data_IF_788051623200
#
_entry.id   IF_788051623200
#
_cell.length_a   1.000
_cell.length_b   1.000
_cell.length_c   1.000
_cell.angle_alpha   90.00
_cell.angle_beta   90.00
_cell.angle_gamma   90.00
#
_symmetry.space_group_name_H-M   'P 1'
#
loop_
_entity.id
_entity.type
_entity.pdbx_description
1 polymer ?
#
# COMPACT_ATOMS: atom_id res chain seq x y z
N UNK A 1 -10.38 -11.16 -15.87
CA UNK A 1 -10.98 -10.46 -14.69
C UNK A 1 -10.30 -11.51 -13.10
N UNK A 2 -9.61 -10.53 -12.43
CA UNK A 2 -9.01 -11.56 -11.29
C UNK A 2 -9.59 -10.89 -10.12
N UNK A 3 -10.08 -11.91 -9.02
CA UNK A 3 -10.94 -11.88 -7.99
C UNK A 3 -9.60 -11.76 -6.86
N UNK A 4 -9.99 -10.58 -6.14
CA UNK A 4 -9.11 -10.69 -4.75
C UNK A 4 -9.55 -11.45 -3.80
N UNK A 5 -9.02 -12.80 -3.32
CA UNK A 5 -9.89 -13.82 -2.02
C UNK A 5 -9.26 -13.57 -0.78
N UNK A 6 -9.71 -13.73 0.00
CA UNK A 6 -8.97 -14.02 1.83
C UNK A 6 -7.89 -14.96 1.28
N UNK A 7 -7.82 -16.42 0.79
CA UNK A 7 -6.76 -17.01 0.08
C UNK A 7 -5.40 -16.32 -0.35
N UNK A 8 -6.33 -15.10 -1.45
CA UNK A 8 -4.78 -14.95 -1.81
C UNK A 8 -4.30 -13.74 -1.31
N UNK A 9 -5.09 -13.28 -0.40
CA UNK A 9 -3.89 -12.28 0.16
C UNK A 9 -3.49 -13.26 1.73
N UNK A 10 -3.75 -14.25 1.78
CA UNK A 10 -3.33 -14.94 2.35
C UNK A 10 -1.57 -15.57 2.25
N UNK A 11 -1.44 -16.02 0.92
CA UNK A 11 -0.72 -16.11 0.15
C UNK A 11 0.37 -14.74 -0.46
N UNK A 12 0.04 -13.95 -0.26
CA UNK A 12 1.16 -12.67 -0.71
C UNK A 12 1.11 -12.67 1.02
N UNK A 13 1.17 -12.38 1.61
CA UNK A 13 1.33 -11.90 2.95
C UNK A 13 2.39 -13.51 3.58
N UNK A 14 2.07 -14.40 3.35
CA UNK A 14 3.23 -15.24 3.44
C UNK A 14 3.93 -15.18 2.54
N UNK A 15 4.39 -15.25 1.13
CA UNK A 15 5.37 -14.58 0.76
C UNK A 15 6.11 -13.23 1.15
N UNK A 16 5.43 -12.22 1.86
CA UNK A 16 6.56 -11.00 2.30
C UNK A 16 6.61 -11.13 3.50
N UNK A 17 6.29 -12.07 4.42
CA UNK A 17 7.41 -12.52 5.66
C UNK A 17 7.78 -13.59 5.22
N UNK A 18 8.41 -14.05 4.57
CA UNK A 18 9.51 -15.31 3.83
C UNK A 18 11.03 -14.16 2.94
N UNK A 19 10.04 -13.04 2.73
CA UNK A 19 11.09 -11.88 2.27
C UNK A 19 12.22 -11.18 2.85
N UNK A 20 12.73 -11.06 2.98
CA UNK A 20 13.88 -10.25 3.42
C UNK A 20 13.52 -8.64 3.84
N UNK A 21 12.96 -7.98 2.94
CA UNK A 21 12.42 -6.84 3.23
C UNK A 21 10.94 -7.05 4.05
N UNK A 22 10.39 -8.14 4.33
CA UNK A 22 9.36 -8.12 4.56
C UNK A 22 7.81 -7.71 4.07
N UNK A 23 7.85 -7.74 2.76
CA UNK A 23 7.01 -7.25 1.85
C UNK A 23 6.86 -8.32 0.45
N UNK A 24 5.65 -7.78 -0.13
CA UNK A 24 5.56 -8.63 -1.47
C UNK A 24 3.94 -7.95 -2.18
N UNK A 25 4.55 -7.62 -3.17
CA UNK A 25 3.33 -7.46 -4.05
C UNK A 25 3.10 -8.26 -4.68
N UNK A 26 2.00 -8.05 -5.12
CA UNK A 26 1.08 -9.06 -6.52
C UNK A 26 0.58 -8.06 -7.62
N UNK A 27 1.02 -8.28 -8.74
CA UNK A 27 1.31 -7.44 -9.67
C UNK A 27 -0.15 -8.05 -10.29
N UNK A 28 -1.25 -7.09 -10.29
CA UNK A 28 -3.05 -7.69 -10.88
C UNK A 28 -2.71 -6.98 -12.55
N UNK A 29 -1.72 -5.66 -12.55
CA UNK A 29 -1.85 -5.23 -14.30
C UNK A 29 -0.95 -6.33 -15.36
N UNK A 30 -1.50 -6.21 -16.41
CA UNK A 30 -0.17 -7.58 -17.42
C UNK A 30 1.12 -6.86 -17.23
N UNK A 31 1.44 -5.83 -17.13
CA UNK A 31 3.18 -5.54 -17.84
C UNK A 31 3.17 -4.10 -17.24
N UNK A 32 4.19 -3.70 -16.79
CA UNK A 32 4.98 -2.66 -16.61
C UNK A 32 4.83 -1.06 -16.98
N UNK A 33 4.73 -1.28 -18.24
CA UNK A 33 3.94 -0.51 -19.48
C UNK A 33 2.70 -0.14 -19.09
N UNK A 34 1.80 -0.73 -18.77
CA UNK A 34 0.35 -0.55 -18.71
C UNK A 34 0.37 0.96 -17.75
N UNK A 35 -1.05 1.62 -18.34
CA UNK A 35 -1.33 2.89 -18.16
C UNK A 35 -1.28 2.86 -16.51
N UNK A 36 -2.60 1.72 -16.09
CA UNK A 36 -3.08 1.82 -14.40
C UNK A 36 -2.71 0.57 -14.02
N UNK A 37 -1.32 0.93 -12.67
CA UNK A 37 -1.08 -0.03 -11.85
C UNK A 37 -1.82 -0.60 -11.05
N UNK A 38 -2.29 -1.35 -11.21
CA UNK A 38 -3.16 -2.50 -9.61
C UNK A 38 -2.79 -3.69 -9.29
N UNK A 39 -2.20 -3.45 -7.92
CA UNK A 39 -1.58 -4.58 -7.12
C UNK A 39 -1.95 -4.77 -5.62
N UNK A 40 -1.47 -5.70 -5.26
CA UNK A 40 -1.50 -5.66 -3.45
C UNK A 40 -0.27 -5.91 -3.22
N UNK A 41 -0.43 -4.83 -2.21
CA UNK A 41 0.71 -5.15 -1.15
C UNK A 41 0.86 -5.53 -0.09
N UNK A 42 1.57 -6.74 0.49
CA UNK A 42 1.50 -7.43 1.52
C UNK A 42 2.78 -6.49 2.00
N UNK A 43 2.41 -5.87 3.48
CA UNK A 43 3.60 -5.74 4.58
C UNK A 43 3.36 -6.08 5.98
N UNK A 44 4.59 -7.39 6.31
CA UNK A 44 4.60 -7.09 7.98
C UNK A 44 5.34 -6.12 8.49
N UNK A 45 5.15 -6.15 9.27
CA UNK A 45 5.80 -5.11 10.77
C UNK A 45 7.25 -6.23 10.86
N UNK A 46 8.34 -4.99 11.35
CA UNK A 46 7.86 -3.66 11.30
C UNK A 46 8.62 -3.09 9.93
N UNK A 47 7.80 -3.21 9.28
CA UNK A 47 8.03 -2.95 7.55
C UNK A 47 7.21 -1.95 6.88
N UNK A 48 8.18 -0.97 6.27
CA UNK A 48 7.02 -0.12 5.44
C UNK A 48 7.56 0.23 4.18
N UNK A 49 6.98 0.98 2.98
CA UNK A 49 7.30 1.44 1.69
C UNK A 49 8.38 2.92 1.89
N UNK A 50 9.35 2.67 1.12
CA UNK A 50 9.68 4.03 1.71
C UNK A 50 9.39 5.00 0.84
N UNK A 51 9.41 6.10 1.30
CA UNK A 51 8.88 7.49 1.14
C UNK A 51 9.04 7.66 -0.30
N UNK A 52 8.01 8.22 -1.14
CA UNK A 52 7.87 8.20 -2.69
C UNK A 52 7.04 9.20 -2.85
N UNK A 53 7.12 9.81 -4.35
CA UNK A 53 5.97 10.28 -5.10
C UNK A 53 5.69 10.23 -6.29
N UNK A 54 4.93 10.14 -7.17
CA UNK A 54 4.65 9.96 -8.53
C UNK A 54 4.33 11.70 -9.34
N UNK A 55 5.15 12.03 -9.98
CA UNK A 55 5.14 13.19 -11.07
C UNK A 55 4.44 13.53 -12.01
N UNK A 56 3.62 12.54 -12.80
CA UNK A 56 2.83 12.03 -13.64
C UNK A 56 1.28 12.49 -12.97
N UNK A 57 0.74 13.42 -13.26
CA UNK A 57 -0.77 13.81 -13.33
C UNK A 57 -1.74 12.99 -13.80
N UNK A 58 -1.14 11.87 -14.43
CA UNK A 58 -2.23 10.56 -14.52
C UNK A 58 -1.94 9.64 -13.37
N UNK A 59 -1.38 9.79 -12.03
CA UNK A 59 -0.84 8.79 -11.59
C UNK A 59 -0.77 9.20 -10.00
N UNK A 60 -1.68 9.75 -9.66
CA UNK A 60 -3.22 9.38 -8.17
C UNK A 60 -2.56 7.74 -7.98
N UNK A 61 -2.70 7.67 -6.34
CA UNK A 61 -2.71 6.39 -6.24
C UNK A 61 -4.08 6.50 -4.67
N UNK A 62 -4.59 5.30 -5.29
CA UNK A 62 -5.58 4.63 -4.04
C UNK A 62 -5.39 3.74 -3.10
N UNK A 63 -5.16 3.55 -2.03
CA UNK A 63 -4.75 2.79 -0.90
C UNK A 63 -5.99 2.38 -0.44
N UNK A 64 -6.64 0.87 -0.53
CA UNK A 64 -7.88 0.16 0.07
C UNK A 64 -7.04 -0.95 0.57
N UNK A 65 -7.49 -0.91 2.15
CA UNK A 65 -7.12 -1.74 3.19
C UNK A 65 -8.14 -3.06 2.98
N UNK A 66 -7.55 -3.61 2.73
CA UNK A 66 -8.00 -5.19 2.66
C UNK A 66 -7.93 -6.29 3.38
N UNK A 67 -6.68 -6.38 4.46
CA UNK A 67 -6.28 -6.51 5.81
C UNK A 67 -5.36 -5.97 6.61
N UNK A 68 -5.50 -6.54 7.99
CA UNK A 68 -4.95 -5.50 8.92
C UNK A 68 -5.12 -4.12 9.26
N UNK A 69 -3.52 -3.74 9.65
CA UNK A 69 -3.56 -2.09 10.05
C UNK A 69 -2.34 -1.18 9.45
N UNK A 70 -3.15 -0.90 8.40
CA UNK A 70 -2.10 -0.01 7.57
C UNK A 70 -1.57 1.42 8.39
N UNK A 71 -0.53 2.38 8.49
CA UNK A 71 -0.49 3.70 8.59
C UNK A 71 0.32 4.28 7.69
N UNK A 72 -0.38 5.39 7.02
CA UNK A 72 -0.49 6.09 5.80
C UNK A 72 0.44 7.57 6.18
N UNK A 73 1.21 7.84 5.97
CA UNK A 73 1.57 9.36 6.29
C UNK A 73 2.29 10.20 4.97
N UNK A 74 2.21 11.16 5.06
CA UNK A 74 2.08 11.66 3.95
C UNK A 74 3.58 13.26 4.06
N UNK A 75 4.19 13.78 3.96
CA UNK A 75 5.57 14.71 3.84
C UNK A 75 5.86 15.45 3.09
N UNK A 76 6.16 16.90 3.47
CA UNK A 76 6.59 17.58 3.06
C UNK A 76 7.94 17.62 2.00
N UNK A 77 8.14 18.41 0.97
CA UNK A 77 9.87 18.39 0.77
C UNK A 77 10.71 18.18 1.49
N UNK A 78 10.52 18.81 2.34
CA UNK A 78 11.56 19.01 3.49
C UNK A 78 12.03 17.70 4.02
N UNK A 79 10.97 16.92 4.09
CA UNK A 79 10.52 15.89 4.90
C UNK A 79 10.19 15.69 6.18
N UNK A 80 9.43 16.66 6.50
CA UNK A 80 8.60 16.66 7.54
C UNK A 80 6.95 15.94 7.59
N UNK A 81 7.22 14.98 8.29
CA UNK A 81 5.38 14.97 7.95
C UNK A 81 4.22 15.82 8.38
N UNK A 82 3.66 16.17 7.61
CA UNK A 82 2.08 16.70 7.15
C UNK A 82 0.96 15.98 7.54
N UNK A 83 0.77 14.97 7.68
CA UNK A 83 -0.20 13.66 7.83
C UNK A 83 -0.23 12.88 8.09
N UNK A 84 -0.67 12.22 9.19
CA UNK A 84 -1.09 10.78 9.68
C UNK A 84 -1.99 10.00 9.62
N UNK A 85 -2.53 8.75 8.75
CA UNK A 85 -3.58 8.38 8.94
C UNK A 85 -3.68 6.92 9.25
N UNK A 86 -4.36 6.05 9.99
CA UNK A 86 -4.54 4.58 10.03
C UNK A 86 -5.93 4.27 9.04
N UNK A 87 -5.44 3.19 8.56
CA UNK A 87 -6.57 2.61 7.93
C UNK A 87 -6.94 1.02 8.83
N UNK A 88 -8.03 0.91 9.09
CA UNK A 88 -8.60 -0.25 10.18
C UNK A 88 -9.82 -0.25 10.27
N UNK A 89 -10.49 -1.21 10.29
CA UNK A 89 -11.71 -1.44 9.90
C UNK A 89 -12.10 -1.06 11.50
N UNK A 90 -11.25 -1.12 12.53
CA UNK A 90 -12.17 -0.85 13.81
C UNK A 90 -11.77 1.29 13.82
N UNK A 91 -11.19 1.60 13.38
CA UNK A 91 -11.36 3.36 12.88
C UNK A 91 -12.07 3.54 12.10
N UNK A 92 -12.56 2.74 11.09
CA UNK A 92 -13.84 2.82 10.05
C UNK A 92 -13.25 3.58 8.54
N UNK A 93 -11.82 4.19 8.64
CA UNK A 93 -10.94 4.44 7.49
C UNK A 93 -10.72 3.06 7.30
N UNK A 94 -11.22 2.91 5.71
CA UNK A 94 -10.72 1.76 4.62
C UNK A 94 -10.07 2.23 3.56
N UNK A 95 -9.92 3.64 3.32
CA UNK A 95 -9.09 3.69 1.97
C UNK A 95 -8.29 5.13 2.16
N UNK A 96 -7.47 5.35 1.64
CA UNK A 96 -6.95 7.56 1.86
C UNK A 96 -6.88 6.94 -0.10
N UNK A 97 -6.91 8.22 -0.33
CA UNK A 97 -6.72 8.90 -2.37
C UNK A 97 -5.60 9.96 -1.87
N UNK A 98 -4.09 9.60 -2.82
CA UNK A 98 -3.21 10.47 -1.89
C UNK A 98 -2.79 10.98 -4.10
N UNK A 99 -2.98 12.37 -4.30
CA UNK A 99 -2.73 13.05 -5.24
C UNK A 99 -1.19 13.06 -5.52
N UNK A 100 -0.93 12.75 -7.15
CA UNK A 100 0.24 12.71 -7.66
C UNK A 100 1.34 14.13 -6.80
N UNK A 101 2.41 14.04 -6.80
CA UNK A 101 3.12 15.13 -6.54
C UNK A 101 3.46 15.03 -4.60
N UNK A 102 2.71 14.22 -4.51
CA UNK A 102 2.61 14.41 -2.57
C UNK A 102 3.34 12.80 -2.21
N UNK A 103 4.63 13.35 -1.48
CA UNK A 103 5.22 12.43 -0.34
C UNK A 103 4.73 11.55 0.43
N UNK A 104 4.58 10.31 0.43
CA UNK A 104 3.85 9.46 0.95
C UNK A 104 4.63 8.32 1.33
N UNK A 105 4.03 7.28 2.33
CA UNK A 105 4.35 5.92 2.76
C UNK A 105 3.40 5.25 3.24
N UNK A 106 3.36 3.84 3.53
CA UNK A 106 2.93 3.00 3.39
C UNK A 106 3.58 1.87 4.76
N UNK A 107 3.02 2.06 6.10
CA UNK A 107 3.62 1.47 7.37
C UNK A 107 2.75 0.25 7.81
N UNK A 108 3.31 -0.96 8.12
CA UNK A 108 2.26 -1.83 8.71
C UNK A 108 2.04 -1.61 10.29
N UNK A 109 0.94 -1.96 10.49
CA UNK A 109 1.17 -1.84 12.03
C UNK A 109 0.51 -3.39 12.89
N UNK A 110 0.54 -4.37 11.68
CA UNK A 110 -0.23 -5.31 12.37
C UNK A 110 -0.09 -6.45 11.60
N UNK A 111 0.83 -7.69 11.78
CA UNK A 111 1.08 -8.65 10.76
C UNK A 111 -0.35 -9.18 9.68
N UNK A 112 -0.15 -9.47 8.77
CA UNK A 112 -1.42 -9.94 7.57
C UNK A 112 -1.56 -8.40 6.68
N UNK A 113 -1.02 -7.15 6.92
CA UNK A 113 -1.41 -6.33 6.31
C UNK A 113 -1.19 -6.25 4.72
N UNK A 114 -2.36 -6.14 4.36
CA UNK A 114 -2.46 -5.73 2.69
C UNK A 114 -3.53 -4.73 2.17
N UNK A 115 -2.92 -4.14 1.69
CA UNK A 115 -3.56 -2.98 1.10
C UNK A 115 -3.68 -3.56 -0.81
N UNK A 116 -5.31 -3.15 -1.20
CA UNK A 116 -4.66 -2.98 -3.03
C UNK A 116 -4.17 -1.20 -3.17
N UNK A 117 -2.92 -1.24 -4.06
CA UNK A 117 -3.22 0.10 -5.11
C UNK A 117 -3.28 0.28 -6.02
N UNK A 118 -4.03 1.21 -6.82
CA UNK A 118 -4.84 1.48 -7.89
C UNK A 118 -4.12 3.12 -8.37
#
# INVERSE_FOLDING_TARGET
>A
MKLVTQDLLRQVTEQARLSPRLRKNYNIHPADDSRCHRLLNAIEPPSYICPHRHLDPEKDEAFILMSGRLGVLTFSDSGDVLQTVILSRQSGNLAVDIPHGVYHTAVSLEPGTVFYEA
#
